data_IF_502960905444
#
_entry.id   IF_502960905444
#
_cell.length_a   1.000
_cell.length_b   1.000
_cell.length_c   1.000
_cell.angle_alpha   90.00
_cell.angle_beta   90.00
_cell.angle_gamma   90.00
#
_symmetry.space_group_name_H-M   'P 1'
#
loop_
_entity.id
_entity.type
_entity.pdbx_description
1 polymer ?
#
# COMPACT_ATOMS: atom_id res chain seq x y z
N UNK A 1 -57.35 26.59 16.18
CA UNK A 1 -56.04 26.23 17.12
C UNK A 1 -56.12 25.10 17.06
N UNK A 2 -54.99 24.33 17.00
CA UNK A 2 -53.51 24.77 16.14
C UNK A 2 -52.95 23.54 15.76
N UNK A 3 -52.23 24.47 14.65
CA UNK A 3 -50.96 23.25 13.75
C UNK A 3 -50.09 23.21 14.68
N UNK A 4 -49.52 22.18 15.02
CA UNK A 4 -47.86 22.00 15.39
C UNK A 4 -47.64 20.52 15.33
N UNK A 5 -46.30 19.76 14.66
CA UNK A 5 -45.40 19.84 14.03
C UNK A 5 -44.59 18.78 13.68
N UNK A 6 -44.27 18.90 12.19
CA UNK A 6 -43.54 18.22 11.45
C UNK A 6 -42.51 18.00 11.90
N UNK A 7 -41.95 17.15 13.21
CA UNK A 7 -40.94 16.59 12.93
C UNK A 7 -39.92 15.69 11.84
N UNK A 8 -39.59 16.59 11.01
CA UNK A 8 -38.00 16.04 9.96
C UNK A 8 -37.27 15.44 10.70
N UNK A 9 -37.55 13.95 10.68
CA UNK A 9 -35.92 12.89 11.16
C UNK A 9 -35.42 13.08 10.16
N UNK A 10 -34.44 14.38 10.57
CA UNK A 10 -33.47 14.14 9.07
C UNK A 10 -32.78 13.04 9.10
N UNK A 11 -32.77 12.44 8.20
CA UNK A 11 -32.11 11.24 7.22
C UNK A 11 -30.50 11.72 7.82
N UNK A 12 -29.66 10.89 8.86
CA UNK A 12 -28.37 11.45 9.24
C UNK A 12 -27.92 10.34 7.83
N UNK A 13 -27.41 11.06 6.77
CA UNK A 13 -26.22 10.27 5.66
C UNK A 13 -25.57 9.65 6.31
N UNK A 14 -25.53 7.92 6.22
CA UNK A 14 -24.75 6.85 6.47
C UNK A 14 -23.06 7.21 5.96
N UNK A 15 -22.84 8.10 6.46
CA UNK A 15 -21.04 8.07 6.33
C UNK A 15 -20.43 6.95 6.26
N UNK A 16 -20.49 6.26 5.51
CA UNK A 16 -19.31 4.91 5.40
C UNK A 16 -17.69 5.84 5.02
N UNK A 17 -16.83 5.16 6.02
CA UNK A 17 -15.49 5.55 6.06
C UNK A 17 -15.02 4.52 5.51
N UNK A 18 -14.68 4.37 3.65
CA UNK A 18 -14.20 3.65 3.24
C UNK A 18 -12.33 3.66 3.60
N UNK A 19 -12.05 2.75 4.16
CA UNK A 19 -10.61 2.49 4.39
C UNK A 19 -10.08 2.14 3.14
N UNK A 20 -8.70 2.48 2.67
CA UNK A 20 -7.71 2.18 0.85
C UNK A 20 -6.91 1.65 2.31
N UNK A 21 -6.87 -0.07 1.75
CA UNK A 21 -5.56 -0.78 2.01
C UNK A 21 -4.73 -0.47 0.76
N UNK A 22 -3.45 -0.09 0.80
CA UNK A 22 -2.45 -0.31 -0.04
C UNK A 22 -1.49 -1.35 0.19
N UNK A 23 -1.03 -1.86 -1.36
CA UNK A 23 -0.46 -2.93 -1.23
C UNK A 23 0.97 -2.61 -2.18
N UNK A 24 2.11 -2.59 -1.72
CA UNK A 24 3.96 -2.50 -2.09
C UNK A 24 4.37 -3.54 -2.65
N UNK A 25 4.84 -3.13 -4.59
CA UNK A 25 5.51 -4.31 -4.55
C UNK A 25 7.16 -3.76 -5.48
N UNK A 26 8.05 -4.32 -5.32
CA UNK A 26 9.12 -4.19 -5.93
C UNK A 26 9.42 -4.89 -7.26
N UNK A 27 9.98 -4.81 -8.06
CA UNK A 27 9.82 -4.85 -9.46
C UNK A 27 11.31 -4.53 -9.52
N UNK A 28 11.65 -5.60 -9.76
CA UNK A 28 13.23 -5.46 -10.75
C UNK A 28 12.95 -5.46 -12.34
N UNK A 29 13.34 -4.14 -13.12
CA UNK A 29 13.05 -4.32 -14.39
C UNK A 29 13.24 -5.17 -15.27
N UNK A 30 15.11 -5.32 -15.37
CA UNK A 30 15.58 -5.64 -16.66
C UNK A 30 14.83 -7.32 -17.18
N UNK A 31 14.25 -7.65 -15.87
CA UNK A 31 13.87 -9.39 -16.00
C UNK A 31 12.40 -9.41 -15.17
N UNK A 32 11.70 -8.34 -15.09
CA UNK A 32 10.63 -8.28 -14.48
C UNK A 32 10.27 -9.56 -13.17
N UNK A 33 11.39 -9.68 -12.00
CA UNK A 33 11.26 -10.25 -11.35
C UNK A 33 10.64 -9.39 -10.25
N UNK A 34 9.55 -10.26 -9.70
CA UNK A 34 8.97 -9.29 -8.50
C UNK A 34 10.14 -9.85 -7.45
N UNK A 35 10.42 -9.19 -6.54
CA UNK A 35 11.29 -9.20 -5.60
C UNK A 35 10.79 -8.73 -4.21
N UNK A 36 9.49 -7.72 -3.53
CA UNK A 36 8.48 -8.27 -2.60
C UNK A 36 7.06 -8.28 -3.08
N UNK A 37 6.57 -8.22 -2.42
CA UNK A 37 5.01 -8.03 -2.03
C UNK A 37 4.05 -7.17 -0.79
N UNK A 38 4.22 -6.20 -0.40
CA UNK A 38 4.30 -5.84 1.09
C UNK A 38 4.98 -5.80 1.91
N UNK A 39 5.17 -7.39 2.98
CA UNK A 39 6.51 -7.63 4.03
C UNK A 39 6.64 -8.75 3.52
N UNK A 40 6.25 -9.02 2.28
CA UNK A 40 6.58 -10.98 2.17
C UNK A 40 7.69 -10.69 0.86
N UNK A 41 8.86 -11.18 1.01
CA UNK A 41 9.76 -11.42 -0.10
C UNK A 41 9.88 -12.43 -1.03
N UNK A 42 10.12 -12.83 -2.41
CA UNK A 42 9.71 -13.40 -3.02
C UNK A 42 11.35 -14.14 -4.21
N UNK A 43 12.01 -13.15 -4.02
CA UNK A 43 13.63 -13.36 -4.27
C UNK A 43 14.30 -13.98 -3.20
N UNK A 44 14.98 -14.88 -3.49
CA UNK A 44 16.19 -15.66 -2.83
C UNK A 44 17.36 -15.54 -2.16
N UNK A 45 17.20 -14.31 -2.81
CA UNK A 45 18.33 -13.11 -2.30
C UNK A 45 18.01 -12.47 -1.32
N UNK A 46 19.15 -13.14 -0.17
CA UNK A 46 18.79 -12.11 1.47
C UNK A 46 19.11 -10.78 1.59
N UNK A 47 20.09 -10.32 0.53
CA UNK A 47 20.25 -8.83 0.78
C UNK A 47 19.29 -8.01 0.25
N UNK A 48 18.23 -8.84 -0.39
CA UNK A 48 16.75 -7.98 -0.89
C UNK A 48 15.95 -7.48 0.59
N UNK A 49 15.76 -6.29 1.14
CA UNK A 49 14.58 -6.44 2.08
C UNK A 49 13.66 -4.99 2.05
N UNK A 50 12.79 -5.47 2.68
CA UNK A 50 11.91 -4.44 3.00
C UNK A 50 11.79 -3.90 4.36
N UNK A 51 12.23 -2.10 3.89
CA UNK A 51 11.75 -1.31 5.82
C UNK A 51 10.42 -0.83 5.81
N UNK A 52 9.92 -0.99 6.16
CA UNK A 52 8.39 -0.36 6.84
C UNK A 52 8.33 -0.40 8.40
N UNK A 53 8.26 0.95 8.72
CA UNK A 53 7.71 1.34 10.16
C UNK A 53 5.69 0.72 10.34
N UNK A 54 5.56 0.20 11.06
CA UNK A 54 4.51 0.18 11.51
C UNK A 54 3.36 1.40 11.79
N UNK A 55 2.19 1.39 10.61
CA UNK A 55 1.38 2.65 10.47
C UNK A 55 1.99 3.87 9.44
N UNK A 56 3.31 3.22 9.25
CA UNK A 56 3.60 4.61 7.89
C UNK A 56 3.25 4.15 6.88
N UNK A 57 3.43 4.84 5.93
CA UNK A 57 2.89 4.67 4.73
C UNK A 57 4.24 4.85 3.83
N UNK A 58 5.71 4.62 4.31
CA UNK A 58 7.15 4.45 3.58
C UNK A 58 7.00 3.36 3.60
N UNK A 59 7.31 3.05 2.46
CA UNK A 59 7.97 1.19 2.19
C UNK A 59 9.22 1.70 1.10
N UNK A 60 10.53 1.24 1.58
CA UNK A 60 11.71 0.99 1.25
C UNK A 60 12.35 -0.68 0.80
N UNK A 61 12.77 -0.26 -0.74
CA UNK A 61 13.57 -1.46 -0.78
C UNK A 61 14.90 -1.46 -0.40
N UNK A 62 15.60 -1.82 0.57
CA UNK A 62 16.65 -2.11 0.86
C UNK A 62 17.85 -3.44 0.05
N UNK A 63 18.67 -2.55 -0.72
CA UNK A 63 19.80 -3.72 -1.17
C UNK A 63 21.36 -3.90 -0.08
N UNK A 64 21.31 -4.87 0.75
CA UNK A 64 22.86 -4.73 1.35
C UNK A 64 23.53 -5.23 0.67
N UNK A 65 24.82 -5.32 0.87
CA UNK A 65 26.05 -5.30 0.37
C UNK A 65 25.90 -5.60 -1.53
N UNK A 66 25.81 -3.82 -2.06
CA UNK A 66 25.00 -3.60 -3.64
C UNK A 66 26.79 -4.00 -4.46
N UNK A 67 26.14 -4.73 -5.27
CA UNK A 67 27.29 -5.17 -6.45
C UNK A 67 27.22 -4.41 -8.02
N UNK A 68 27.96 -4.49 -8.69
CA UNK A 68 27.89 -3.78 -9.83
C UNK A 68 26.44 -4.26 -10.77
N UNK A 69 26.28 -5.71 -10.49
CA UNK A 69 25.03 -6.34 -11.32
C UNK A 69 24.00 -6.06 -10.76
N UNK A 70 23.80 -5.28 -9.44
CA UNK A 70 22.40 -4.75 -9.01
C UNK A 70 22.10 -3.45 -10.01
N UNK A 71 23.07 -2.70 -10.67
CA UNK A 71 22.82 -1.81 -11.41
C UNK A 71 21.75 -1.86 -12.22
N UNK A 72 20.51 -0.94 -12.06
CA UNK A 72 19.37 -0.60 -13.19
C UNK A 72 18.25 -0.23 -12.72
N UNK A 73 16.69 -0.17 -13.16
CA UNK A 73 15.88 0.32 -12.51
C UNK A 73 15.09 -0.87 -11.85
N UNK A 74 14.31 -0.07 -10.86
CA UNK A 74 13.31 -0.63 -9.56
C UNK A 74 12.15 -0.22 -10.35
N UNK A 75 11.00 -0.71 -9.89
CA UNK A 75 9.93 -0.32 -10.02
C UNK A 75 8.98 -0.16 -8.48
N UNK A 76 8.44 0.63 -8.21
CA UNK A 76 7.26 0.16 -7.15
C UNK A 76 5.83 0.20 -8.00
N UNK A 77 5.03 -0.53 -7.47
CA UNK A 77 3.93 -0.96 -7.91
C UNK A 77 3.07 -0.45 -6.69
N UNK A 78 2.25 -0.27 -7.12
CA UNK A 78 1.17 0.46 -5.45
C UNK A 78 -0.48 -0.19 -6.31
N UNK A 79 -0.61 -0.96 -5.62
CA UNK A 79 -2.34 -2.06 -5.70
C UNK A 79 -2.94 -1.25 -4.70
N UNK A 80 -4.17 -0.84 -4.65
CA UNK A 80 -5.28 -0.31 -3.76
C UNK A 80 -6.79 -1.25 -3.84
N UNK A 81 -6.91 -1.70 -3.06
CA UNK A 81 -8.15 -2.15 -2.79
C UNK A 81 -9.31 -1.38 -1.57
N UNK A 82 -10.75 -1.59 -1.33
CA UNK A 82 -11.40 -0.77 -0.81
C UNK A 82 -12.20 -2.16 -0.29
N UNK A 83 -12.63 -1.57 0.99
CA UNK A 83 -13.73 -2.79 1.72
C UNK A 83 -15.47 -2.39 1.63
#
# INVERSE_FOLDING_TARGET
>A
MSKKEEDEEGKKGSSRRLTIVLQISWIRRRDFHVLTSSTFTYTNDERFQVLHAEGSDDWTLQIKYVQERDNGTYECQVSGHTY
#
